data_IF_544911218633
#
_entry.id   IF_544911218633
#
_cell.length_a   1.000
_cell.length_b   1.000
_cell.length_c   1.000
_cell.angle_alpha   90.00
_cell.angle_beta   90.00
_cell.angle_gamma   90.00
#
_symmetry.space_group_name_H-M   'P 1'
#
loop_
_entity.id
_entity.type
_entity.pdbx_description
1 polymer ?
#
# COMPACT_ATOMS: atom_id res chain seq x y z
N UNK A 1 -7.13 -11.14 -6.81
CA UNK A 1 -5.92 -12.53 -6.85
C UNK A 1 -4.96 -11.61 -6.75
N UNK A 2 -3.86 -11.78 -5.81
CA UNK A 2 -2.93 -11.30 -5.25
C UNK A 2 -1.88 -11.54 -6.62
N UNK A 3 -0.68 -10.98 -6.34
CA UNK A 3 0.22 -10.94 -7.85
C UNK A 3 1.59 -11.17 -7.40
N UNK A 4 2.16 -11.88 -7.83
CA UNK A 4 3.48 -12.31 -7.92
C UNK A 4 4.76 -11.31 -8.50
N UNK A 5 4.51 -10.69 -9.20
CA UNK A 5 4.40 -9.40 -10.03
C UNK A 5 3.39 -8.55 -10.47
N UNK A 6 3.90 -7.12 -10.30
CA UNK A 6 2.88 -6.33 -9.71
C UNK A 6 2.92 -4.93 -11.30
N UNK A 7 2.22 -4.42 -11.55
CA UNK A 7 2.34 -3.33 -12.72
C UNK A 7 2.47 -1.92 -11.81
N UNK A 8 2.47 -1.81 -10.06
CA UNK A 8 2.86 -0.72 -9.53
C UNK A 8 3.90 -0.13 -9.38
N UNK A 9 4.50 0.59 -9.63
CA UNK A 9 5.51 1.14 -9.69
C UNK A 9 6.65 1.10 -7.98
N UNK A 10 5.81 0.89 -6.73
CA UNK A 10 6.38 1.33 -5.79
C UNK A 10 6.70 -0.14 -4.96
N UNK A 11 5.91 -1.09 -5.29
CA UNK A 11 5.76 -2.63 -4.85
C UNK A 11 5.86 -3.50 -5.31
N UNK A 12 6.54 -4.38 -5.28
CA UNK A 12 6.81 -5.85 -5.76
C UNK A 12 5.99 -7.11 -6.42
N UNK A 13 5.13 -7.12 -5.39
CA UNK A 13 3.92 -7.65 -5.11
C UNK A 13 2.69 -7.23 -4.38
N UNK A 14 1.15 -7.65 -5.07
CA UNK A 14 -0.05 -7.24 -4.13
C UNK A 14 -0.40 -8.77 -3.40
N UNK A 15 -0.97 -8.45 -2.63
CA UNK A 15 -2.06 -9.52 -1.33
C UNK A 15 -3.14 -9.15 -1.14
N UNK A 16 -4.10 -9.63 -1.29
CA UNK A 16 -5.39 -9.48 -1.15
C UNK A 16 -6.13 -11.12 -0.40
N UNK A 17 -5.95 -10.45 1.01
CA UNK A 17 -6.61 -11.27 1.36
C UNK A 17 -8.29 -10.88 1.80
N UNK A 18 -8.77 -9.70 1.18
CA UNK A 18 -10.01 -9.04 1.03
C UNK A 18 -10.03 -8.10 -0.88
N UNK A 19 -11.06 -8.38 -1.40
CA UNK A 19 -11.55 -7.59 -2.81
C UNK A 19 -13.46 -6.74 -1.93
N UNK A 20 -12.98 -6.26 -3.10
CA UNK A 20 -14.62 -5.15 -3.39
C UNK A 20 -14.48 -4.52 -1.74
N UNK A 21 -15.50 -2.85 -2.06
CA UNK A 21 -15.05 -1.56 -1.42
C UNK A 21 -16.12 -0.72 -1.80
N UNK A 22 -16.62 0.23 -0.82
CA UNK A 22 -17.80 1.04 -0.73
C UNK A 22 -16.89 2.24 -1.27
N UNK A 23 -17.51 3.56 -1.84
CA UNK A 23 -16.92 4.14 -2.48
C UNK A 23 -16.79 5.90 -0.98
N UNK A 24 -15.90 6.15 -0.31
CA UNK A 24 -16.24 7.02 0.52
C UNK A 24 -15.56 8.57 0.42
N UNK A 25 -15.17 8.73 -0.77
CA UNK A 25 -14.57 10.00 -1.35
C UNK A 25 -14.76 10.08 -2.57
N UNK A 26 -14.27 11.79 -3.45
CA UNK A 26 -14.06 11.64 -4.24
C UNK A 26 -12.71 10.80 -5.52
N UNK A 27 -12.23 10.36 -4.60
CA UNK A 27 -11.10 9.77 -5.10
C UNK A 27 -11.63 8.30 -6.01
N UNK A 28 -12.39 7.88 -5.15
CA UNK A 28 -13.41 6.57 -5.44
C UNK A 28 -14.22 6.11 -6.57
N UNK A 29 -14.44 7.88 -7.46
CA UNK A 29 -15.12 7.44 -8.50
C UNK A 29 -14.90 6.99 -9.18
N UNK A 30 -13.87 6.72 -10.32
CA UNK A 30 -13.12 6.34 -10.93
C UNK A 30 -12.05 4.94 -10.62
N UNK A 31 -12.72 4.26 -9.90
CA UNK A 31 -11.89 3.02 -8.54
C UNK A 31 -11.52 2.11 -10.12
N UNK A 32 -10.44 2.26 -10.61
CA UNK A 32 -10.09 0.91 -11.33
C UNK A 32 -10.02 -0.25 -10.75
N UNK A 33 -10.17 -0.99 -9.52
CA UNK A 33 -10.33 -2.19 -8.79
C UNK A 33 -11.94 -2.53 -9.20
N UNK A 34 -12.40 -1.76 -8.90
CA UNK A 34 -14.36 -1.78 -9.59
C UNK A 34 -14.38 -1.86 -10.76
N UNK A 35 -13.51 -1.19 -11.83
CA UNK A 35 -13.29 -1.52 -13.05
C UNK A 35 -12.93 -3.07 -13.62
N UNK A 36 -12.09 -3.56 -12.90
CA UNK A 36 -11.31 -4.47 -12.99
C UNK A 36 -12.47 -5.90 -12.23
N UNK A 37 -13.41 -5.68 -11.37
CA UNK A 37 -13.82 -7.01 -11.51
C UNK A 37 -15.23 -6.75 -12.32
N UNK A 38 -15.47 -6.16 -12.66
CA UNK A 38 -16.55 -6.26 -14.06
C UNK A 38 -15.91 -7.19 -15.57
N UNK A 39 -14.27 -6.39 -15.54
CA UNK A 39 -13.52 -6.55 -16.72
C UNK A 39 -13.80 -8.32 -16.68
N UNK A 40 -12.98 -8.58 -15.09
CA UNK A 40 -12.77 -10.19 -15.23
C UNK A 40 -13.58 -10.93 -13.89
N UNK A 41 -15.36 -10.45 -14.76
CA UNK A 41 -16.44 -11.24 -13.47
C UNK A 41 -16.73 -12.62 -13.30
N UNK A 42 -15.62 -13.47 -13.97
CA UNK A 42 -15.26 -15.24 -14.00
C UNK A 42 -14.32 -15.30 -12.18
N UNK A 43 -13.77 -14.06 -12.10
CA UNK A 43 -12.26 -15.02 -11.11
C UNK A 43 -12.84 -13.21 -10.15
N UNK A 44 -14.34 -12.68 -9.79
CA UNK A 44 -14.84 -12.04 -9.00
C UNK A 44 -16.33 -12.49 -9.36
N UNK A 45 -16.62 -13.64 -8.79
CA UNK A 45 -18.23 -14.00 -8.85
C UNK A 45 -19.22 -13.13 -7.62
N UNK A 46 -18.62 -12.12 -7.16
CA UNK A 46 -19.47 -11.32 -6.27
C UNK A 46 -19.23 -9.59 -6.83
N UNK A 47 -18.62 -9.93 -7.79
CA UNK A 47 -18.30 -8.12 -8.42
C UNK A 47 -17.61 -7.31 -7.43
N UNK A 48 -17.68 -6.70 -7.13
CA UNK A 48 -17.13 -5.53 -5.97
C UNK A 48 -17.95 -5.08 -4.67
N UNK A 49 -18.61 -6.08 -4.03
CA UNK A 49 -18.92 -6.13 -2.97
C UNK A 49 -17.67 -6.79 -2.07
N UNK A 50 -17.82 -6.81 -0.87
CA UNK A 50 -16.83 -7.00 -0.25
C UNK A 50 -16.83 -8.45 -0.16
N UNK A 51 -15.36 -8.97 -0.36
CA UNK A 51 -15.12 -10.47 -0.18
C UNK A 51 -14.05 -11.08 0.96
N UNK A 52 -14.36 -11.68 1.64
CA UNK A 52 -12.99 -12.40 2.54
C UNK A 52 -12.45 -13.24 1.51
N UNK A 53 -11.24 -13.57 1.61
CA UNK A 53 -10.24 -14.25 1.22
C UNK A 53 -9.79 -15.32 2.30
N UNK A 54 -10.24 -16.20 3.26
CA UNK A 54 -9.60 -16.92 3.84
C UNK A 54 -8.50 -17.79 3.51
N UNK A 55 -8.28 -17.96 2.02
CA UNK A 55 -7.82 -19.15 1.26
C UNK A 55 -6.60 -18.20 1.33
N UNK A 56 -6.81 -17.29 1.09
CA UNK A 56 -5.44 -16.13 0.60
C UNK A 56 -4.28 -16.03 1.82
N UNK A 57 -4.79 -16.03 3.09
CA UNK A 57 -4.24 -15.30 4.24
C UNK A 57 -2.70 -16.63 4.26
N UNK A 58 -2.34 -17.00 4.11
CA UNK A 58 -1.04 -17.63 3.99
C UNK A 58 -0.38 -17.64 2.89
N UNK A 59 -0.74 -16.97 1.81
CA UNK A 59 0.13 -16.76 0.44
C UNK A 59 1.14 -16.20 0.59
N UNK A 60 1.59 -15.16 1.53
CA UNK A 60 2.93 -14.82 1.98
C UNK A 60 3.96 -15.48 2.23
N UNK A 61 3.22 -16.43 3.21
CA UNK A 61 4.37 -17.42 3.49
C UNK A 61 5.24 -18.08 2.70
N UNK A 62 4.80 -18.22 1.73
CA UNK A 62 5.23 -19.46 0.62
C UNK A 62 5.88 -18.09 -0.60
N UNK A 63 5.98 -16.94 -0.01
CA UNK A 63 7.05 -16.21 -0.73
C UNK A 63 8.70 -16.12 -0.62
N UNK A 64 9.39 -16.69 -0.73
CA UNK A 64 10.63 -16.65 -0.25
C UNK A 64 11.82 -15.47 -0.65
N UNK A 65 11.26 -14.92 -1.40
CA UNK A 65 12.22 -13.78 -1.94
C UNK A 65 11.65 -12.41 -0.81
N UNK A 66 12.62 -11.99 -0.66
CA UNK A 66 12.30 -10.50 0.58
C UNK A 66 11.61 -9.74 -0.60
N UNK A 67 10.47 -9.10 -0.31
CA UNK A 67 9.43 -8.02 -1.31
C UNK A 67 8.69 -6.94 -0.49
N UNK A 68 8.70 -6.06 -1.49
CA UNK A 68 7.22 -4.88 -1.09
C UNK A 68 6.19 -5.36 -1.50
N UNK A 69 4.84 -5.23 -0.52
CA UNK A 69 3.96 -6.49 -0.55
C UNK A 69 2.80 -5.30 -0.43
N UNK A 70 2.35 -4.88 -1.57
CA UNK A 70 0.56 -3.79 -1.83
C UNK A 70 -0.06 -4.97 -0.94
N UNK A 71 -0.69 -4.53 0.06
CA UNK A 71 -2.12 -5.35 0.87
C UNK A 71 -2.69 -4.62 0.43
N UNK A 72 -3.83 -4.95 0.08
CA UNK A 72 -5.43 -5.11 -0.27
C UNK A 72 -5.16 -3.81 -1.74
N UNK A 73 -4.53 -4.22 -2.66
CA UNK A 73 -4.97 -3.35 -3.91
C UNK A 73 -6.38 -3.60 -5.16
N UNK A 74 -7.27 -4.66 -4.24
CA UNK A 74 -8.75 -4.46 -4.40
C UNK A 74 -9.97 -4.59 -3.57
N UNK A 75 -9.25 -3.69 -2.50
CA UNK A 75 -10.14 -3.61 -1.20
C UNK A 75 -9.70 -2.73 -0.68
N UNK A 76 -10.09 -2.50 0.69
CA UNK A 76 -9.46 -1.32 1.87
C UNK A 76 -9.97 -2.17 2.94
N UNK A 77 -8.58 -2.78 3.29
CA UNK A 77 -8.55 -3.34 4.94
C UNK A 77 -9.47 -3.05 5.97
N UNK A 78 -9.46 -1.32 6.03
CA UNK A 78 -10.39 -1.12 7.02
C UNK A 78 -12.04 -0.67 6.87
N UNK A 79 -12.68 -2.17 6.01
CA UNK A 79 -13.67 -1.37 5.60
C UNK A 79 -14.34 -2.24 6.72
N UNK A 80 -15.51 -1.44 6.78
CA UNK A 80 -16.47 -1.38 8.55
C UNK A 80 -17.12 -2.96 8.56
N UNK A 81 -17.08 -3.68 7.17
CA UNK A 81 -17.67 -4.72 7.10
C UNK A 81 -16.67 -5.86 7.89
N UNK A 82 -15.05 -5.58 7.50
CA UNK A 82 -14.45 -6.20 7.85
C UNK A 82 -13.91 -6.46 9.47
N UNK A 83 -14.57 -8.10 9.95
CA UNK A 83 -13.76 -7.92 11.45
C UNK A 83 -12.56 -7.82 12.03
N UNK A 84 -13.23 -7.35 13.17
CA UNK A 84 -11.61 -7.67 13.63
C UNK A 84 -10.28 -8.58 13.45
N UNK A 85 -11.17 -9.76 13.95
CA UNK A 85 -10.57 -11.18 14.17
C UNK A 85 -9.82 -11.49 12.99
N UNK A 86 -10.51 -11.01 11.87
CA UNK A 86 -10.27 -11.64 10.56
C UNK A 86 -9.03 -10.52 9.86
N UNK A 87 -8.93 -8.97 10.48
CA UNK A 87 -7.55 -8.36 10.35
C UNK A 87 -6.84 -8.84 11.25
N UNK A 88 -6.70 -9.72 13.00
CA UNK A 88 -5.77 -10.12 13.72
C UNK A 88 -5.20 -11.23 12.28
N UNK A 89 -6.17 -12.09 12.00
CA UNK A 89 -5.39 -12.82 11.38
C UNK A 89 -4.37 -12.56 10.13
N UNK A 90 -5.13 -11.13 9.64
CA UNK A 90 -3.78 -10.54 8.59
C UNK A 90 -3.10 -10.24 9.14
N UNK A 91 -2.34 -9.35 10.29
CA UNK A 91 -1.57 -8.92 10.78
C UNK A 91 -0.67 -10.06 11.51
N UNK A 92 -0.99 -11.19 12.20
CA UNK A 92 -0.39 -12.33 12.35
C UNK A 92 0.57 -13.04 11.09
N UNK A 93 -0.13 -12.86 9.69
CA UNK A 93 0.29 -13.23 8.64
C UNK A 93 1.45 -12.22 8.37
N UNK A 94 1.99 -11.18 8.68
CA UNK A 94 2.43 -10.06 8.42
C UNK A 94 3.83 -9.83 9.59
N UNK A 95 3.51 -9.96 10.71
CA UNK A 95 4.60 -10.34 11.72
C UNK A 95 5.08 -11.92 11.56
N UNK A 96 4.35 -12.98 11.03
CA UNK A 96 5.53 -14.20 11.23
C UNK A 96 5.97 -14.26 9.71
N UNK A 97 6.01 -13.23 8.70
CA UNK A 97 6.68 -12.98 7.45
C UNK A 97 7.57 -11.72 7.40
N UNK A 98 8.70 -11.59 8.36
CA UNK A 98 9.44 -10.45 8.56
C UNK A 98 10.13 -9.93 7.82
N UNK A 99 10.80 -10.99 6.83
CA UNK A 99 11.29 -10.51 5.52
C UNK A 99 10.45 -9.84 4.71
N UNK A 100 9.14 -9.51 4.72
CA UNK A 100 8.70 -8.93 3.48
C UNK A 100 8.08 -7.57 4.25
N UNK A 101 8.50 -6.35 3.72
CA UNK A 101 7.42 -5.17 4.07
C UNK A 101 5.92 -5.09 3.36
N UNK A 102 5.41 -4.73 4.47
CA UNK A 102 3.55 -5.09 4.14
C UNK A 102 3.36 -3.41 3.89
N UNK A 103 3.01 -2.93 3.17
CA UNK A 103 2.24 -1.29 2.98
C UNK A 103 0.86 -1.09 2.82
N UNK A 104 -0.05 -1.14 3.68
CA UNK A 104 -1.18 -0.83 4.14
C UNK A 104 -1.99 0.40 3.26
N UNK A 105 -3.01 0.25 2.57
CA UNK A 105 -3.58 2.30 2.11
C UNK A 105 -4.90 1.95 2.42
N UNK A 106 -5.43 2.99 3.06
CA UNK A 106 -7.01 3.25 3.65
C UNK A 106 -7.39 4.75 3.25
N UNK A 107 -8.35 4.81 3.01
CA UNK A 107 -9.15 6.05 3.31
C UNK A 107 -10.41 6.17 4.46
N UNK A 108 -10.06 4.79 4.86
CA UNK A 108 -11.13 4.82 6.17
C UNK A 108 -10.13 5.01 7.88
N UNK A 109 -9.53 6.21 7.26
CA UNK A 109 -8.48 6.82 8.81
C UNK A 109 -9.35 6.65 10.18
N UNK A 110 -10.52 7.03 10.16
CA UNK A 110 -11.32 6.59 11.38
C UNK A 110 -11.64 5.63 12.12
N UNK A 111 -11.72 4.36 11.62
CA UNK A 111 -11.50 3.16 11.59
C UNK A 111 -10.16 2.70 11.91
N UNK A 112 -9.31 2.81 11.17
CA UNK A 112 -8.05 2.95 11.27
C UNK A 112 -7.47 3.00 12.69
N UNK A 113 -7.84 4.66 13.24
CA UNK A 113 -7.44 4.69 14.34
C UNK A 113 -8.31 4.46 15.90
N UNK A 114 -9.68 3.39 15.50
CA UNK A 114 -10.07 2.98 16.65
C UNK A 114 -9.75 1.57 16.68
N UNK A 115 -9.31 0.91 15.75
CA UNK A 115 -8.71 -0.36 15.41
C UNK A 115 -7.22 -0.52 15.95
N UNK A 116 -6.14 0.42 15.56
CA UNK A 116 -5.02 0.74 16.01
C UNK A 116 -4.45 -0.24 17.11
N UNK A 117 -5.17 0.23 18.74
CA UNK A 117 -4.65 -0.28 19.52
C UNK A 117 -5.07 -1.97 19.64
N UNK A 118 -5.50 -2.24 18.88
CA UNK A 118 -5.99 -3.20 18.74
C UNK A 118 -5.29 -4.46 17.93
N UNK A 119 -4.65 -4.15 17.36
CA UNK A 119 -3.65 -4.93 16.21
C UNK A 119 -1.85 -4.76 16.82
N UNK A 120 -1.16 -5.26 16.39
CA UNK A 120 0.10 -5.95 16.47
C UNK A 120 1.31 -4.89 15.26
N UNK A 121 1.38 -3.61 15.28
CA UNK A 121 2.40 -3.36 14.70
C UNK A 121 3.89 -3.61 14.54
N UNK A 122 4.08 -4.62 14.30
CA UNK A 122 5.18 -5.09 13.73
C UNK A 122 6.12 -4.20 12.62
N UNK A 123 7.51 -3.74 12.95
CA UNK A 123 8.41 -2.95 12.17
C UNK A 123 8.35 -3.09 10.70
N UNK A 124 8.05 -4.40 9.85
CA UNK A 124 8.08 -4.57 8.76
C UNK A 124 6.24 -4.33 8.21
N UNK A 125 5.41 -3.55 8.87
CA UNK A 125 3.73 -3.61 8.70
C UNK A 125 4.01 -1.72 8.29
N UNK A 126 4.14 -0.87 7.21
CA UNK A 126 4.35 0.00 6.66
C UNK A 126 2.47 0.76 6.61
N UNK A 127 2.31 1.96 7.35
CA UNK A 127 0.54 2.49 7.40
C UNK A 127 0.38 3.18 6.65
N UNK A 128 -0.19 3.58 5.59
CA UNK A 128 -0.69 4.87 5.01
C UNK A 128 -2.01 5.17 4.59
N UNK A 129 -1.92 6.27 4.57
CA UNK A 129 -3.58 6.92 3.92
C UNK A 129 -3.82 7.67 3.09
N UNK A 130 -4.82 7.00 2.19
CA UNK A 130 -5.45 8.26 0.70
C UNK A 130 -5.37 10.09 1.06
N UNK A 131 -4.62 10.61 0.36
CA UNK A 131 -5.14 12.42 0.67
C UNK A 131 -5.40 12.97 -0.49
N UNK A 132 -6.34 12.42 -1.25
CA UNK A 132 -6.80 12.78 -2.83
C UNK A 132 -7.33 14.30 -3.16
N UNK A 133 -7.21 15.54 -1.64
CA UNK A 133 -7.35 16.85 -2.06
C UNK A 133 -7.86 17.49 -0.76
N UNK A 134 -7.77 19.19 -0.22
CA UNK A 134 -7.26 19.79 0.53
C UNK A 134 -8.62 18.75 1.84
N UNK A 135 -9.59 18.53 1.44
CA UNK A 135 -10.85 18.31 2.38
C UNK A 135 -10.65 16.69 3.32
N UNK A 136 -9.58 16.17 2.56
CA UNK A 136 -9.06 14.93 3.20
C UNK A 136 -7.96 15.13 4.34
N UNK A 137 -7.43 16.19 3.94
CA UNK A 137 -6.15 16.16 4.86
C UNK A 137 -5.87 15.46 6.39
N UNK A 138 -7.29 15.98 7.01
CA UNK A 138 -7.32 15.60 8.42
C UNK A 138 -7.24 13.98 8.36
N UNK A 139 -7.09 12.61 7.43
CA UNK A 139 -6.97 11.50 7.42
C UNK A 139 -4.90 11.64 8.60
N UNK A 140 -4.65 12.56 8.17
CA UNK A 140 -3.15 12.85 8.58
C UNK A 140 -3.03 12.46 10.30
N UNK A 141 -3.59 13.15 10.70
CA UNK A 141 -4.34 13.59 11.81
C UNK A 141 -4.55 11.95 12.42
N UNK A 142 -5.00 11.18 11.99
CA UNK A 142 -5.38 9.99 12.48
C UNK A 142 -4.07 8.51 12.23
N UNK A 143 -3.73 9.01 11.13
CA UNK A 143 -2.30 8.20 11.07
C UNK A 143 -1.28 8.40 11.95
N UNK A 144 -1.10 9.77 11.96
CA UNK A 144 0.48 9.78 12.78
C UNK A 144 -0.16 9.35 14.68
N UNK A 145 -1.43 8.71 15.06
CA UNK A 145 -1.43 8.23 16.27
C UNK A 145 -1.82 6.72 16.39
N UNK A 146 -1.47 6.14 14.84
CA UNK A 146 -1.10 4.46 14.57
C UNK A 146 0.51 4.27 14.83
N UNK A 147 0.25 2.90 15.96
CA UNK A 147 1.78 2.74 16.48
C UNK A 147 2.57 2.48 14.93
N UNK A 148 2.79 2.49 13.65
CA UNK A 148 3.16 2.09 12.51
C UNK A 148 4.92 2.58 12.88
N UNK A 149 5.87 1.87 12.65
CA UNK A 149 7.13 2.29 12.37
C UNK A 149 7.34 3.42 11.25
N UNK A 150 6.73 2.87 9.78
CA UNK A 150 6.52 3.90 9.05
C UNK A 150 5.27 4.38 8.62
N UNK A 151 4.98 5.34 8.52
CA UNK A 151 3.92 5.90 8.15
C UNK A 151 3.90 6.92 6.41
N UNK A 152 2.81 6.64 6.00
CA UNK A 152 3.09 7.19 4.58
C UNK A 152 1.97 7.89 4.07
N UNK A 153 1.92 8.76 3.11
CA UNK A 153 0.90 9.33 2.62
C UNK A 153 0.72 8.93 1.03
N UNK A 154 -0.51 8.25 0.20
CA UNK A 154 -0.93 7.96 -1.24
C UNK A 154 -1.59 9.45 -1.27
N UNK A 155 -1.06 10.63 -2.14
CA UNK A 155 -1.71 11.41 -2.98
C UNK A 155 -2.36 10.77 -3.93
N UNK A 156 -3.12 10.08 -3.86
CA UNK A 156 -3.15 9.57 -5.55
C UNK A 156 -5.24 9.14 -4.98
N UNK A 157 -6.15 9.65 -6.26
CA UNK A 157 -5.40 10.35 -7.48
C UNK A 157 -5.22 11.54 -6.71
N UNK A 158 -4.27 12.42 -7.21
CA UNK A 158 -4.12 13.89 -6.35
C UNK A 158 -5.10 14.65 -7.29
N UNK A 159 -6.34 15.41 -7.00
CA UNK A 159 -7.42 15.80 -7.38
C UNK A 159 -7.44 17.58 -6.72
N UNK A 160 -6.28 18.12 -6.53
CA UNK A 160 -6.25 19.62 -5.92
C UNK A 160 -5.02 19.81 -5.42
N UNK A 161 -4.44 21.24 -4.46
CA UNK A 161 -3.17 21.41 -4.04
C UNK A 161 -3.81 20.51 -2.70
N UNK A 162 -2.21 20.25 -2.38
CA UNK A 162 -2.71 19.88 -0.49
C UNK A 162 -1.74 20.88 0.36
N UNK A 163 -1.70 21.40 1.26
CA UNK A 163 -1.01 21.71 2.47
C UNK A 163 -0.86 20.81 3.69
N UNK A 164 -0.18 20.10 3.82
CA UNK A 164 0.64 18.76 4.55
C UNK A 164 1.37 19.62 5.47
N UNK A 165 0.51 18.65 6.43
CA UNK A 165 1.37 18.83 8.28
C UNK A 165 2.29 17.12 8.20
N UNK A 166 3.46 17.07 7.72
CA UNK A 166 3.84 15.94 7.09
C UNK A 166 4.97 15.57 8.71
N UNK A 167 4.80 16.37 9.52
CA UNK A 167 5.27 15.56 11.22
C UNK A 167 4.92 14.17 11.56
N UNK A 168 6.00 13.45 12.03
CA UNK A 168 5.62 11.85 11.85
C UNK A 168 5.37 11.24 10.45
N UNK A 169 5.87 11.68 9.39
CA UNK A 169 5.13 10.88 7.89
C UNK A 169 6.71 10.78 7.44
N UNK A 170 7.00 9.69 6.66
CA UNK A 170 8.47 9.01 6.70
C UNK A 170 8.45 9.09 5.07
N UNK A 171 7.27 9.14 3.93
CA UNK A 171 7.01 9.22 3.00
C UNK A 171 5.88 9.33 2.65
N UNK A 172 5.84 10.02 0.60
CA UNK A 172 4.87 10.91 0.63
C UNK A 172 5.03 10.39 -1.11
N UNK A 173 3.86 9.36 -1.98
CA UNK A 173 3.38 9.38 -2.85
C UNK A 173 2.37 9.92 -3.36
N UNK A 174 2.88 10.02 -4.58
CA UNK A 174 2.21 11.80 -5.58
C UNK A 174 1.86 10.85 -6.53
N UNK A 175 0.83 10.77 -7.19
CA UNK A 175 0.11 10.27 -8.76
C UNK A 175 -1.20 10.99 -9.17
N UNK A 176 -0.98 11.03 -10.44
CA UNK A 176 -2.31 11.20 -11.15
C UNK A 176 -3.95 10.04 -11.29
N UNK A 177 -4.82 10.06 -11.71
CA UNK A 177 -5.74 9.57 -11.69
C UNK A 177 -5.19 8.10 -13.07
N UNK A 178 -5.97 7.24 -13.05
CA UNK A 178 -5.77 6.38 -14.31
C UNK A 178 -7.17 5.76 -14.61
N UNK A 179 -7.37 5.46 -15.94
CA UNK A 179 -8.55 5.19 -16.64
C UNK A 179 -8.93 5.84 -17.31
N UNK A 180 -9.83 5.13 -18.06
CA UNK A 180 -10.63 5.81 -19.27
C UNK A 180 -11.37 7.20 -18.94
N UNK A 181 -11.59 7.39 -17.78
CA UNK A 181 -12.22 9.05 -16.96
C UNK A 181 -11.72 9.88 -16.44
N UNK A 182 -10.44 9.04 -16.42
CA UNK A 182 -8.82 10.09 -15.50
C UNK A 182 -9.22 11.74 -15.79
N UNK A 183 -8.84 11.86 -14.20
CA UNK A 183 -9.11 13.62 -14.41
C UNK A 183 -7.60 14.25 -14.31
N UNK A 184 -6.83 15.14 -14.83
CA UNK A 184 -6.33 15.99 -14.76
C UNK A 184 -5.41 16.20 -13.58
N UNK A 185 -4.49 15.84 -13.42
CA UNK A 185 -3.17 16.45 -12.24
C UNK A 185 -2.78 17.33 -12.65
N UNK A 186 -2.62 18.56 -12.32
CA UNK A 186 -1.93 19.80 -12.69
C UNK A 186 0.13 19.52 -11.70
N UNK A 187 0.33 20.20 -12.49
CA UNK A 187 2.28 20.13 -12.10
C UNK A 187 2.21 21.06 -10.76
N UNK A 188 1.92 22.08 -10.92
CA UNK A 188 2.26 22.67 -9.59
C UNK A 188 1.72 22.26 -8.28
N UNK A 189 0.44 21.43 -8.84
CA UNK A 189 0.33 20.43 -7.12
C UNK A 189 1.15 19.33 -7.15
N UNK A 190 1.39 18.75 -7.80
CA UNK A 190 2.81 17.89 -7.57
C UNK A 190 4.07 18.59 -6.71
N UNK A 191 4.60 19.79 -7.57
CA UNK A 191 5.87 20.65 -7.15
C UNK A 191 5.46 21.12 -5.78
N UNK A 192 4.87 22.13 -5.62
CA UNK A 192 4.50 22.12 -4.11
C UNK A 192 4.50 20.41 -3.36
N UNK A 193 3.59 19.71 -3.54
CA UNK A 193 4.14 18.62 -2.49
C UNK A 193 5.39 18.40 -2.45
N UNK A 194 6.17 17.95 -3.47
CA UNK A 194 7.44 18.06 -3.78
C UNK A 194 8.06 18.87 -2.23
N UNK A 195 8.12 20.21 -2.72
CA UNK A 195 8.90 21.21 -1.99
C UNK A 195 8.53 20.99 -0.26
N UNK A 196 7.15 21.17 -0.03
CA UNK A 196 7.12 20.29 1.15
C UNK A 196 7.90 18.94 1.85
N UNK A 197 7.63 18.19 1.18
CA UNK A 197 8.61 17.02 1.45
C UNK A 197 9.95 17.26 1.67
N UNK A 198 11.11 18.26 0.72
CA UNK A 198 12.22 18.73 0.95
C UNK A 198 12.22 19.44 2.33
N UNK A 199 11.35 20.37 2.37
CA UNK A 199 11.45 21.29 3.43
C UNK A 199 11.59 19.92 4.70
N UNK A 200 10.50 19.45 4.69
CA UNK A 200 10.40 18.61 5.98
C UNK A 200 11.07 17.47 5.89
N UNK A 201 12.12 16.91 4.96
CA UNK A 201 13.14 16.17 4.85
C UNK A 201 12.28 14.52 4.97
N UNK A 202 11.32 14.37 4.14
CA UNK A 202 10.37 13.37 3.73
C UNK A 202 10.97 12.91 2.05
N UNK A 203 10.85 11.32 2.75
CA UNK A 203 11.28 10.90 1.29
C UNK A 203 10.19 11.29 -0.25
N UNK A 204 9.95 11.35 -1.01
CA UNK A 204 9.06 12.15 -2.00
C UNK A 204 9.46 10.63 -2.91
N UNK A 205 8.07 10.05 -4.03
CA UNK A 205 8.06 9.69 -4.49
C UNK A 205 6.68 9.93 -5.77
N UNK A 206 7.40 10.59 -6.92
CA UNK A 206 5.87 10.11 -7.97
C UNK A 206 6.37 9.49 -8.85
N UNK A 207 4.67 8.84 -8.84
CA UNK A 207 4.42 7.72 -9.49
C UNK A 207 4.17 7.84 -10.61
N UNK A 208 3.10 9.10 -10.92
CA UNK A 208 3.13 9.03 -12.88
C UNK A 208 1.73 10.53 -12.79
N UNK A 209 1.85 10.93 -13.69
CA UNK A 209 0.55 11.81 -14.49
C UNK A 209 -0.65 11.53 -14.56
N UNK A 210 -0.87 9.85 -14.66
CA UNK A 210 -2.39 9.76 -14.85
C UNK A 210 -2.27 9.18 -16.79
N UNK A 211 -3.50 9.28 -16.71
CA UNK A 211 -4.20 8.74 -18.10
C UNK A 211 -4.55 8.01 -18.42
N UNK A 212 -5.08 7.51 -19.30
CA UNK A 212 -5.78 5.98 -20.07
C UNK A 212 -5.22 4.67 -19.55
N UNK A 213 -3.71 4.49 -19.08
CA UNK A 213 -3.45 3.23 -18.63
C UNK A 213 -2.30 4.09 -17.81
N UNK A 214 -1.99 3.17 -16.28
CA UNK A 214 -0.94 3.66 -15.47
C UNK A 214 0.43 4.49 -15.79
N UNK A 215 0.87 4.00 -17.34
CA UNK A 215 1.60 4.49 -17.57
C UNK A 215 1.41 5.17 -18.65
N UNK A 216 0.78 5.93 -18.93
CA UNK A 216 0.74 6.72 -20.50
C UNK A 216 1.04 8.26 -20.38
N UNK A 217 1.06 8.67 -19.18
CA UNK A 217 1.78 10.30 -19.67
C UNK A 217 3.42 9.95 -18.46
N UNK A 218 3.49 8.88 -18.31
CA UNK A 218 4.89 8.85 -17.59
C UNK A 218 5.13 9.39 -16.16
N UNK A 219 6.76 9.24 -16.04
CA UNK A 219 6.97 9.68 -14.64
C UNK A 219 7.87 10.52 -14.32
N UNK A 220 8.30 11.73 -15.09
CA UNK A 220 9.50 12.51 -15.03
C UNK A 220 8.56 13.79 -14.46
N UNK A 221 9.50 14.07 -13.45
CA UNK A 221 8.89 15.62 -13.34
C UNK A 221 10.19 16.14 -13.02
N UNK A 222 10.09 17.57 -13.55
CA UNK A 222 11.36 18.17 -13.87
C UNK A 222 12.37 17.48 -14.70
N UNK A 223 12.17 16.49 -15.61
CA UNK A 223 13.01 16.21 -16.26
C UNK A 223 13.64 14.84 -15.42
N UNK A 224 13.17 14.18 -14.06
CA UNK A 224 13.57 13.74 -13.17
C UNK A 224 12.93 12.41 -12.96
N UNK A 225 13.43 11.87 -12.37
CA UNK A 225 12.59 10.24 -11.95
C UNK A 225 12.39 10.68 -10.59
N UNK A 226 11.43 10.97 -9.48
CA UNK A 226 11.51 10.93 -8.32
C UNK A 226 11.03 9.84 -7.77
N UNK A 227 11.94 8.46 -7.27
CA UNK A 227 11.46 7.48 -6.90
C UNK A 227 12.02 6.72 -5.42
N UNK A 228 12.45 8.06 -4.73
CA UNK A 228 12.94 8.08 -3.13
C UNK A 228 12.04 6.93 -2.23
N UNK A 229 12.56 6.37 -1.34
CA UNK A 229 12.01 5.11 -0.50
C UNK A 229 12.47 5.82 0.93
N UNK A 230 11.86 5.52 1.87
CA UNK A 230 12.24 6.04 3.53
C UNK A 230 13.35 4.87 3.90
N UNK A 231 14.35 5.60 5.14
CA UNK A 231 15.61 5.20 5.45
C UNK A 231 14.73 3.37 6.01
N UNK A 232 13.63 3.58 6.52
CA UNK A 232 13.27 1.94 6.65
C UNK A 232 13.88 1.12 5.48
N UNK A 233 13.59 1.17 4.61
CA UNK A 233 13.69 0.69 3.25
C UNK A 233 15.14 0.03 3.29
N UNK A 234 15.92 1.25 3.08
CA UNK A 234 17.65 0.97 3.27
C UNK A 234 18.06 -0.09 4.46
N UNK A 235 17.62 -0.26 5.41
CA UNK A 235 17.41 -1.19 6.54
C UNK A 235 17.06 -2.94 6.76
N UNK A 236 15.86 -2.39 5.79
CA UNK A 236 15.19 -3.67 5.68
C UNK A 236 16.11 -4.76 4.56
N UNK A 237 16.71 -3.86 3.41
CA UNK A 237 17.50 -4.42 2.37
C UNK A 237 19.06 -4.78 2.88
N UNK A 238 19.29 -4.30 3.75
CA UNK A 238 20.90 -4.72 4.67
C UNK A 238 20.49 -5.55 5.47
N UNK A 239 19.50 -6.08 5.72
CA UNK A 239 18.88 -7.47 6.89
C UNK A 239 18.85 -8.19 5.82
N UNK A 240 18.31 -8.74 4.64
CA UNK A 240 17.25 -9.29 3.67
C UNK A 240 17.88 -9.47 2.43
N UNK A 241 18.40 -8.42 2.06
CA UNK A 241 18.68 -8.61 0.53
C UNK A 241 20.47 -9.51 0.02
N UNK A 242 19.72 -10.39 -0.56
CA UNK A 242 20.84 -11.62 -0.55
C UNK A 242 20.87 -12.72 0.48
N UNK A 243 19.80 -13.02 0.66
CA UNK A 243 19.00 -14.29 1.83
C UNK A 243 17.74 -14.71 0.79
N UNK A 244 17.83 -15.67 0.88
CA UNK A 244 16.43 -16.56 0.76
C UNK A 244 15.66 -17.37 1.73
N UNK A 245 14.85 -17.56 2.00
CA UNK A 245 14.35 -18.54 2.90
C UNK A 245 13.65 -19.92 2.42
N UNK A 246 14.34 -21.03 3.40
CA UNK A 246 13.78 -22.10 3.29
C UNK A 246 13.14 -22.93 4.19
N UNK A 247 11.40 -23.33 3.77
CA UNK A 247 10.95 -23.94 4.51
C UNK A 247 11.62 -25.26 5.03
N UNK A 248 11.47 -25.42 6.22
CA UNK A 248 11.48 -26.65 7.10
C UNK A 248 10.15 -27.36 6.84
N UNK A 249 10.38 -28.85 5.57
CA UNK A 249 9.43 -29.68 5.79
C UNK A 249 8.94 -30.58 6.99
N UNK A 250 9.04 -30.00 8.33
CA UNK A 250 8.47 -30.60 9.21
C UNK A 250 7.18 -30.62 9.60
N UNK A 251 6.49 -32.01 9.47
CA UNK A 251 4.76 -31.78 9.18
C UNK A 251 3.56 -31.44 10.61
N UNK A 252 4.88 -31.37 11.81
CA UNK A 252 3.86 -31.01 12.69
C UNK A 252 4.92 -30.23 13.68
N UNK A 253 4.90 -29.08 13.33
CA UNK A 253 5.76 -27.57 13.94
C UNK A 253 6.02 -26.63 12.24
N UNK A 254 5.02 -25.89 13.45
CA UNK A 254 5.74 -24.51 12.48
C UNK A 254 6.69 -23.67 12.72
N UNK A 255 8.05 -24.21 12.54
CA UNK A 255 9.55 -23.45 12.35
C UNK A 255 9.61 -22.45 12.37
N UNK A 256 10.12 -21.63 12.65
CA UNK A 256 10.08 -19.98 12.03
C UNK A 256 11.31 -20.12 10.57
N UNK A 257 11.13 -19.52 9.37
CA UNK A 257 12.28 -20.01 8.01
C UNK A 257 13.25 -19.56 8.68
N UNK A 258 14.13 -20.28 8.16
CA UNK A 258 15.76 -19.96 8.11
C UNK A 258 16.47 -19.59 7.18
N UNK A 259 17.30 -18.43 7.18
CA UNK A 259 17.98 -17.48 6.08
C UNK A 259 18.80 -18.51 5.89
N UNK A 260 18.66 -18.38 4.41
CA UNK A 260 19.78 -19.23 3.68
C UNK A 260 20.37 -18.10 2.30
N UNK A 261 21.89 -18.13 3.01
CA UNK A 261 22.25 -17.34 1.48
C UNK A 261 21.99 -17.63 0.26
N UNK A 262 21.70 -16.49 -0.81
CA UNK A 262 22.06 -16.67 -1.89
C UNK A 262 23.07 -16.67 -2.61
N UNK A 263 22.90 -18.36 -2.81
CA UNK A 263 24.03 -18.80 -3.61
C UNK A 263 24.46 -18.01 -5.12
N UNK A 264 24.95 -17.02 -5.58
CA UNK A 264 25.21 -16.17 -6.84
C UNK A 264 25.68 -17.26 -8.25
#
# INVERSE_FOLDING_TARGET
>A
MSSINTGIEWCDRTWNPTTGCDKVSPGCTHCYAEALTKRFHTNFPNGFDLTLHRNRLEEPKHWKKPSRIFVNSMSDLFHEEVPLEFLKEVFDVMRETPWHIYQILTKRHERLRELADKLDWHDNIWMGVSVENQNYVNRINCLRQVPAQVRFLSCEPLLGNLELDLTGISWVIVGGESGVKHRPIQPEWVQNIKQQCQDAKVAFFFKQWGGRTPKAAGRLLDDKIWDEMPEAWEKHQRQFNGYTFRMSRNSNKVVAPTLVEMKL
#
